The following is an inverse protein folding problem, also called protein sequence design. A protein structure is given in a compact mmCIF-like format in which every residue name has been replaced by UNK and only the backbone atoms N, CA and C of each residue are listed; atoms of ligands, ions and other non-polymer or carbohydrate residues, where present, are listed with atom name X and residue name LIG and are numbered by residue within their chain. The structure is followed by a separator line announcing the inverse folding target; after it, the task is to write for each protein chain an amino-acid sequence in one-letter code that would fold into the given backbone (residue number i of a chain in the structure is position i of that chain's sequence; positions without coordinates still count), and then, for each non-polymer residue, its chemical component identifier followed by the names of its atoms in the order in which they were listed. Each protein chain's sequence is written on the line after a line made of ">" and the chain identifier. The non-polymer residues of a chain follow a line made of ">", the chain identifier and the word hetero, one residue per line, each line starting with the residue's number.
data_IF_458713592402
#
_entry.id   IF_458713592402
#
_cell.length_a   1.000
_cell.length_b   1.000
_cell.length_c   1.000
_cell.angle_alpha   90.00
_cell.angle_beta   90.00
_cell.angle_gamma   90.00
#
_symmetry.space_group_name_H-M   'P 1'
#
loop_
_entity.id
_entity.type
_entity.pdbx_description
1 polymer ?
#
# COMPACT_ATOMS: atom_id res chain seq x y z
N UNK A 1 15.87 -1.74 -11.84
CA UNK A 1 16.53 -0.24 -11.14
C UNK A 1 15.97 0.23 -9.93
N UNK A 2 15.94 1.16 -9.35
CA UNK A 2 15.76 1.47 -8.10
C UNK A 2 14.14 1.13 -7.88
N UNK A 3 13.81 1.63 -6.34
CA UNK A 3 12.28 0.83 -5.84
C UNK A 3 11.53 2.34 -5.39
N UNK A 4 10.03 1.44 -6.10
CA UNK A 4 9.08 2.52 -5.94
C UNK A 4 8.15 1.86 -4.63
N UNK A 5 7.75 2.93 -3.32
CA UNK A 5 7.07 2.67 -2.08
C UNK A 5 5.35 3.11 -2.62
N UNK A 6 4.66 2.26 -2.44
CA UNK A 6 3.17 3.42 -2.67
C UNK A 6 2.44 2.11 -1.93
N UNK A 7 1.30 2.43 -1.62
CA UNK A 7 0.18 1.75 -1.01
C UNK A 7 -1.20 1.97 -1.73
N UNK A 8 -2.20 1.15 -1.54
CA UNK A 8 -3.50 0.81 -2.33
C UNK A 8 -4.27 0.59 -1.25
N UNK A 9 -5.88 1.32 -1.04
CA UNK A 9 -6.35 0.69 -0.34
C UNK A 9 -7.77 -0.16 -0.75
N UNK A 10 -7.89 -1.44 -0.37
CA UNK A 10 -7.95 -2.39 -0.53
C UNK A 10 -9.69 -2.48 0.17
N UNK A 11 -10.84 -2.28 -0.77
CA UNK A 11 -12.29 -1.93 0.22
C UNK A 11 -12.59 -3.42 0.50
N UNK A 12 -13.22 -3.70 1.40
CA UNK A 12 -14.28 -4.66 1.59
C UNK A 12 -15.51 -4.67 2.13
N UNK A 13 -16.44 -5.72 2.50
CA UNK A 13 -17.87 -5.28 2.25
C UNK A 13 -17.75 -4.63 4.31
N UNK A 14 -18.87 -3.67 4.61
CA UNK A 14 -18.75 -2.44 5.51
C UNK A 14 -19.77 -3.77 7.02
N UNK A 15 -19.08 -3.90 8.14
CA UNK A 15 -19.46 -4.54 8.62
C UNK A 15 -21.08 -3.13 9.60
N UNK A 16 -22.13 -3.65 9.93
CA UNK A 16 -23.07 -2.51 10.50
C UNK A 16 -22.95 -3.53 12.00
N UNK A 17 -22.03 -2.61 12.67
CA UNK A 17 -22.15 -2.92 14.08
C UNK A 17 -22.54 -1.69 14.76
N UNK A 18 -22.69 -1.61 16.34
CA UNK A 18 -22.89 -0.39 16.99
C UNK A 18 -21.52 0.08 17.06
N UNK A 19 -21.82 1.34 18.03
CA UNK A 19 -20.62 2.15 18.69
C UNK A 19 -19.58 1.15 19.52
N UNK A 20 -20.64 0.50 20.40
CA UNK A 20 -19.98 -0.25 21.59
C UNK A 20 -19.09 -1.07 20.95
N UNK A 21 -19.90 -2.43 20.13
CA UNK A 21 -19.20 -3.35 19.44
C UNK A 21 -17.90 -2.68 18.70
N UNK A 22 -18.04 -2.14 17.75
CA UNK A 22 -16.77 -1.23 17.39
C UNK A 22 -15.67 -0.80 18.20
N UNK A 23 -15.73 0.00 19.24
CA UNK A 23 -15.10 -0.32 20.56
C UNK A 23 -14.47 -1.26 21.39
N UNK A 24 -15.00 -2.29 21.54
CA UNK A 24 -14.70 -3.68 21.77
C UNK A 24 -13.49 -4.33 20.55
N UNK A 25 -14.19 -4.35 19.40
CA UNK A 25 -13.37 -4.37 18.46
C UNK A 25 -12.24 -3.74 18.14
N UNK A 26 -12.26 -2.67 18.38
CA UNK A 26 -10.70 -1.56 18.23
C UNK A 26 -9.89 -2.59 19.42
N UNK A 27 -10.65 -2.89 20.84
CA UNK A 27 -9.48 -3.47 21.71
C UNK A 27 -8.72 -4.44 21.07
N UNK A 28 -9.41 -5.29 20.26
CA UNK A 28 -9.10 -7.00 19.94
C UNK A 28 -9.49 -7.71 20.41
N UNK A 29 -10.86 -7.66 21.05
CA UNK A 29 -12.00 -8.28 21.60
C UNK A 29 -13.19 -8.35 20.86
N UNK A 30 -13.77 -9.51 21.27
CA UNK A 30 -15.09 -10.07 20.43
C UNK A 30 -15.99 -9.75 21.00
N UNK A 31 -17.07 -8.92 20.76
CA UNK A 31 -18.79 -8.05 21.98
C UNK A 31 -19.26 -9.55 22.29
N UNK A 32 -18.76 -9.72 23.28
CA UNK A 32 -20.13 -10.65 24.36
C UNK A 32 -21.34 -11.02 24.26
N UNK A 33 -22.41 -10.58 23.46
CA UNK A 33 -23.09 -10.87 22.95
C UNK A 33 -23.44 -11.69 21.63
N UNK A 34 -21.87 -11.61 21.03
CA UNK A 34 -21.45 -12.58 20.20
C UNK A 34 -20.94 -14.12 20.30
N UNK A 35 -21.25 -14.26 21.47
CA UNK A 35 -20.61 -15.67 21.64
C UNK A 35 -21.63 -16.84 21.59
N UNK A 36 -22.96 -16.13 21.74
CA UNK A 36 -23.95 -17.04 21.59
C UNK A 36 -24.88 -16.87 20.13
N UNK A 37 -23.85 -16.36 18.97
CA UNK A 37 -24.49 -16.13 17.99
C UNK A 37 -23.51 -16.47 17.00
N UNK A 38 -22.89 -17.79 16.61
CA UNK A 38 -21.89 -17.61 15.85
C UNK A 38 -22.03 -17.65 14.34
N UNK A 39 -23.77 -17.55 13.69
CA UNK A 39 -23.85 -17.01 12.89
C UNK A 39 -23.60 -15.74 11.98
N UNK A 40 -23.54 -14.84 13.26
CA UNK A 40 -23.50 -13.66 13.37
C UNK A 40 -22.09 -13.39 13.32
N UNK A 41 -21.34 -14.01 14.45
CA UNK A 41 -19.70 -13.70 14.25
C UNK A 41 -18.92 -14.39 12.68
N UNK A 42 -19.26 -15.05 12.62
CA UNK A 42 -18.26 -15.35 11.37
C UNK A 42 -18.50 -14.82 10.00
N UNK A 43 -19.68 -13.90 9.37
CA UNK A 43 -20.09 -12.74 9.30
C UNK A 43 -19.03 -11.93 9.16
N UNK A 44 -18.41 -11.48 10.27
CA UNK A 44 -17.89 -10.14 10.72
C UNK A 44 -16.39 -10.08 10.55
N UNK A 45 -16.26 -9.26 10.29
CA UNK A 45 -14.65 -8.63 9.84
C UNK A 45 -14.18 -7.86 11.44
N UNK A 46 -13.08 -8.42 11.89
CA UNK A 46 -12.88 -8.32 13.23
C UNK A 46 -11.18 -7.76 13.01
N UNK A 47 -10.82 -7.55 11.63
CA UNK A 47 -9.55 -7.49 11.60
C UNK A 47 -9.52 -5.71 10.40
N UNK A 48 -10.05 -6.04 10.05
CA UNK A 48 -10.41 -4.67 9.07
C UNK A 48 -10.78 -3.52 9.86
N UNK A 49 -10.55 -1.72 8.94
CA UNK A 49 -10.49 -0.90 9.93
C UNK A 49 -10.71 0.28 9.05
N UNK A 50 -11.18 1.51 9.49
CA UNK A 50 -11.72 2.87 9.14
C UNK A 50 -10.49 3.28 8.72
N UNK A 51 -10.32 4.03 7.38
CA UNK A 51 -9.14 5.32 7.47
C UNK A 51 -9.75 6.39 6.79
N UNK A 52 -9.21 7.65 6.76
CA UNK A 52 -10.01 8.90 5.92
C UNK A 52 -8.68 9.39 4.77
N UNK A 53 -8.91 9.12 3.72
CA UNK A 53 -7.52 9.71 2.59
C UNK A 53 -8.83 10.69 1.97
N UNK A 54 -8.58 11.40 1.72
CA UNK A 54 -8.99 12.96 0.99
C UNK A 54 -10.16 13.46 1.30
N UNK A 55 -10.56 13.64 2.38
CA UNK A 55 -12.18 13.46 2.71
C UNK A 55 -13.37 13.02 2.89
N UNK A 56 -12.95 11.61 2.53
CA UNK A 56 -13.38 10.22 2.00
C UNK A 56 -12.95 9.34 3.42
N UNK A 57 -14.26 8.51 3.60
CA UNK A 57 -13.67 7.04 4.73
C UNK A 57 -13.72 6.26 4.12
N UNK A 58 -12.65 4.90 4.23
CA UNK A 58 -12.66 3.76 3.79
C UNK A 58 -12.53 2.87 4.48
N UNK A 59 -13.35 1.74 4.00
CA UNK A 59 -13.19 0.58 5.22
C UNK A 59 -12.70 -0.54 4.80
N UNK A 60 -11.65 -1.41 5.46
CA UNK A 60 -10.84 -2.30 4.90
C UNK A 60 -9.18 -2.55 5.08
N UNK A 61 -8.75 -2.81 4.08
CA UNK A 61 -7.34 -3.14 4.10
C UNK A 61 -6.15 -1.91 3.29
N UNK A 62 -5.31 -2.52 3.22
CA UNK A 62 -3.67 -1.62 2.92
C UNK A 62 -3.22 -2.58 2.22
N UNK A 63 -2.71 -2.62 0.87
CA UNK A 63 -1.65 -3.18 0.10
C UNK A 63 -0.44 -2.06 0.02
N UNK A 64 0.43 -2.40 0.63
CA UNK A 64 1.86 -1.45 0.60
C UNK A 64 2.44 -2.30 0.01
N UNK A 65 3.19 -1.73 -1.20
CA UNK A 65 4.24 -1.96 -2.15
C UNK A 65 5.53 -1.84 -2.12
N UNK A 66 6.37 -2.43 -3.03
CA UNK A 66 7.53 -2.12 -3.48
C UNK A 66 7.33 -2.39 -4.98
N UNK A 67 7.85 -1.39 -5.93
CA UNK A 67 7.54 -1.94 -6.98
C UNK A 67 8.92 -1.42 -7.68
N UNK A 68 9.47 -2.37 -8.81
CA UNK A 68 10.34 -1.89 -9.65
C UNK A 68 10.07 -0.61 -10.56
N UNK A 69 11.38 0.25 -10.11
CA UNK A 69 10.75 1.49 -11.30
C UNK A 69 11.05 1.23 -12.64
N UNK A 70 11.89 0.56 -12.96
CA UNK A 70 12.29 -0.16 -14.66
C UNK A 70 11.10 -1.14 -15.08
N UNK A 71 10.42 -1.96 -14.67
CA UNK A 71 9.89 -2.97 -15.53
C UNK A 71 8.42 -2.80 -14.76
N UNK A 72 8.08 -2.45 -13.88
CA UNK A 72 6.91 -1.90 -12.60
C UNK A 72 6.35 -3.69 -12.27
N UNK A 73 7.55 -4.19 -11.86
CA UNK A 73 6.99 -5.71 -11.29
C UNK A 73 6.84 -5.29 -9.21
N UNK A 74 5.36 -5.49 -8.87
CA UNK A 74 5.62 -5.92 -7.10
C UNK A 74 6.49 -6.61 -6.97
N UNK A 75 7.84 -6.14 -5.97
CA UNK A 75 8.72 -7.12 -5.68
C UNK A 75 9.06 -7.06 -4.72
N UNK A 76 7.88 -6.48 -3.53
CA UNK A 76 7.50 -7.06 -2.26
C UNK A 76 6.06 -6.34 -2.02
N UNK A 77 5.44 -6.88 -0.57
CA UNK A 77 3.95 -6.49 -0.62
C UNK A 77 3.88 -6.85 0.91
N UNK A 78 3.06 -6.04 1.57
CA UNK A 78 2.93 -5.82 3.10
C UNK A 78 1.21 -5.94 3.50
N UNK A 79 0.28 -6.47 4.14
CA UNK A 79 -1.44 -6.08 4.08
C UNK A 79 -1.54 -5.72 5.61
N UNK A 80 -1.99 -4.63 5.90
CA UNK A 80 -2.29 -4.14 7.00
C UNK A 80 -3.99 -3.77 6.99
N UNK A 81 -4.45 -3.86 8.24
CA UNK A 81 -5.86 -2.59 7.92
C UNK A 81 -5.85 -1.20 7.54
N UNK A 82 -6.51 -0.66 7.20
CA UNK A 82 -6.69 0.46 6.49
C UNK A 82 -6.03 1.78 7.27
N UNK A 83 -6.10 1.55 8.64
CA UNK A 83 -5.73 2.67 9.16
C UNK A 83 -4.17 3.09 9.91
N UNK A 84 -3.52 1.60 9.42
CA UNK A 84 -1.95 1.73 9.83
C UNK A 84 -1.56 2.48 8.69
N UNK A 85 -0.75 3.50 9.07
CA UNK A 85 0.39 4.80 7.99
C UNK A 85 1.27 4.04 7.25
N UNK A 86 0.97 4.17 6.39
CA UNK A 86 2.01 3.76 5.15
C UNK A 86 3.50 3.96 5.63
N UNK A 87 4.09 5.33 6.11
CA UNK A 87 5.85 4.75 7.13
C UNK A 87 6.06 3.55 7.61
N UNK A 88 4.83 3.38 8.17
CA UNK A 88 5.11 2.35 9.55
C UNK A 88 5.40 0.77 8.98
N UNK A 89 5.24 0.46 7.68
CA UNK A 89 5.36 -0.94 7.11
C UNK A 89 6.94 -0.75 6.23
N UNK A 90 6.87 0.22 5.90
CA UNK A 90 8.49 0.34 5.48
C UNK A 90 9.31 -0.48 5.16
N UNK A 91 9.46 -1.04 6.72
CA UNK A 91 11.20 -2.30 7.02
C UNK A 91 10.69 -3.72 6.55
N UNK A 92 9.30 -3.76 6.12
CA UNK A 92 8.82 -4.86 5.33
C UNK A 92 8.57 -4.76 4.01
N UNK A 93 8.96 -3.69 3.35
CA UNK A 93 9.19 -3.28 2.08
C UNK A 93 9.92 -2.79 1.30
N UNK A 94 11.04 -2.44 1.99
CA UNK A 94 12.63 -2.06 1.34
C UNK A 94 13.50 -3.24 1.02
N UNK A 95 13.98 -3.31 0.07
CA UNK A 95 14.47 -4.13 -0.52
C UNK A 95 16.41 -3.53 -0.91
N UNK A 96 17.59 -4.21 -0.49
CA UNK A 96 19.03 -3.51 -0.66
C UNK A 96 19.22 -4.26 -2.17
N UNK A 97 19.06 -5.62 -2.53
CA UNK A 97 19.17 -6.19 -4.03
C UNK A 97 18.19 -5.70 -5.36
N UNK A 98 18.52 -4.52 -5.38
CA UNK A 98 17.73 -2.96 -6.76
C UNK A 98 19.17 -2.79 -7.25
N UNK A 99 18.84 -3.35 -8.31
CA UNK A 99 19.99 -2.46 -9.06
C UNK A 99 20.30 -1.08 -9.23
N UNK A 100 19.39 -0.57 -8.61
CA UNK A 100 19.60 1.05 -8.29
C UNK A 100 19.14 1.15 -6.83
N UNK A 101 19.74 1.90 -6.23
CA UNK A 101 19.34 2.69 -4.47
C UNK A 101 18.96 3.58 -4.47
N UNK A 102 17.89 4.17 -5.77
CA UNK A 102 16.86 5.20 -5.81
C UNK A 102 15.65 4.44 -4.80
N UNK A 103 14.97 5.58 -4.10
CA UNK A 103 13.75 5.25 -3.07
C UNK A 103 12.77 6.21 -3.26
N UNK A 104 11.82 6.41 -4.32
CA UNK A 104 10.54 7.01 -4.74
C UNK A 104 9.66 6.79 -3.78
N UNK A 105 8.81 7.51 -3.09
CA UNK A 105 7.55 7.66 -2.26
C UNK A 105 6.85 8.88 -1.99
N UNK A 106 5.74 8.69 -1.27
CA UNK A 106 4.81 9.83 -0.65
C UNK A 106 5.39 10.46 0.27
N UNK A 107 5.03 11.92 0.04
CA UNK A 107 5.50 12.71 1.62
C UNK A 107 4.85 12.10 2.85
N UNK A 108 3.72 11.02 3.28
CA UNK A 108 3.77 10.87 3.71
C UNK A 108 4.64 9.51 4.10
N UNK A 109 5.65 8.95 3.29
CA UNK A 109 6.74 8.36 3.55
C UNK A 109 8.08 9.24 4.50
N UNK A 110 7.82 10.41 4.37
CA UNK A 110 8.96 11.24 4.88
C UNK A 110 9.03 11.71 6.24
N UNK A 111 9.60 10.81 7.19
CA UNK A 111 10.30 11.02 8.65
C UNK A 111 12.11 11.29 8.54
N UNK A 112 12.52 11.37 9.95
CA UNK A 112 14.09 11.71 9.90
C UNK A 112 14.26 10.58 10.17
N UNK A 113 13.45 9.61 10.79
CA UNK A 113 13.77 8.20 10.83
C UNK A 113 14.29 7.14 9.62
N UNK A 114 13.05 7.50 8.65
CA UNK A 114 13.07 7.27 7.27
C UNK A 114 14.17 7.39 6.15
N UNK A 115 14.61 8.54 6.83
CA UNK A 115 15.82 9.61 5.97
C UNK A 115 17.09 8.91 6.76
N UNK A 116 17.50 8.32 7.65
CA UNK A 116 18.58 7.46 8.25
C UNK A 116 18.80 6.35 8.25
N UNK A 117 17.16 5.74 8.44
CA UNK A 117 17.05 4.34 7.61
C UNK A 117 17.59 3.96 5.83
N UNK A 118 17.62 4.96 5.03
CA UNK A 118 17.85 4.78 3.56
C UNK A 118 19.31 4.80 3.55
N UNK A 119 19.83 6.53 4.78
CA UNK A 119 21.28 6.51 4.76
C UNK A 119 22.24 5.38 4.85
N UNK A 120 21.72 4.90 6.03
CA UNK A 120 22.46 3.46 7.01
C UNK A 120 22.25 2.35 6.12
N UNK A 121 21.26 1.97 4.97
CA UNK A 121 21.34 1.32 4.10
C UNK A 121 21.75 1.34 2.54
N UNK A 122 22.46 2.90 2.11
CA UNK A 122 23.15 3.53 1.51
C UNK A 122 22.08 3.47 0.14
N UNK A 123 20.77 3.92 0.58
CA UNK A 123 19.53 4.07 -0.66
C UNK A 123 19.57 5.60 -0.91
N UNK A 124 19.49 6.52 -1.90
CA UNK A 124 18.95 7.76 -2.48
C UNK A 124 17.41 8.03 -2.24
N UNK A 125 17.14 8.58 -1.50
CA UNK A 125 15.98 8.94 -1.13
C UNK A 125 15.49 10.21 -2.35
N UNK A 126 14.33 9.77 -2.59
CA UNK A 126 13.63 10.15 -3.71
C UNK A 126 12.36 11.04 -3.01
N UNK A 127 11.71 10.34 -2.20
CA UNK A 127 11.08 10.84 -1.29
C UNK A 127 10.25 12.24 -1.24
N UNK A 128 9.07 12.67 -1.78
CA UNK A 128 8.48 13.92 -1.76
C UNK A 128 8.97 14.63 -0.44
N UNK A 129 9.16 16.14 -0.84
CA UNK A 129 8.85 16.67 0.43
C UNK A 129 7.62 17.54 0.24
N UNK A 130 7.41 17.97 1.62
CA UNK A 130 5.96 18.60 2.00
C UNK A 130 6.42 19.91 2.87
N UNK A 131 5.69 20.71 2.70
CA UNK A 131 5.54 22.26 3.37
C UNK A 131 5.02 21.76 4.63
N UNK A 132 5.25 22.69 5.74
CA UNK A 132 5.26 22.74 7.08
C UNK A 132 4.29 23.93 7.89
N UNK A 133 3.45 24.02 8.92
CA UNK A 133 2.81 25.40 8.68
C UNK A 133 3.86 26.20 9.08
N UNK A 134 3.39 27.05 7.88
CA UNK A 134 4.10 28.93 7.91
C UNK A 134 4.85 28.46 7.54
N UNK A 135 5.51 27.15 6.62
CA UNK A 135 6.89 27.15 5.41
C UNK A 135 6.26 26.38 4.38
N UNK A 136 5.80 27.28 3.68
CA UNK A 136 5.06 26.41 2.17
C UNK A 136 6.60 25.99 1.56
N UNK A 137 6.35 24.81 1.06
CA UNK A 137 7.48 24.36 -0.19
C UNK A 137 7.82 25.88 -1.58
N UNK A 138 9.21 26.26 -1.73
CA UNK A 138 9.83 26.36 -2.32
C UNK A 138 9.61 26.01 -3.66
N UNK A 139 9.67 26.89 -4.97
CA UNK A 139 9.62 26.48 -5.95
C UNK A 139 10.31 25.27 -6.82
N UNK A 140 11.66 25.40 -6.13
CA UNK A 140 12.50 24.23 -6.39
C UNK A 140 12.12 22.89 -5.51
N UNK A 141 11.96 22.72 -4.33
CA UNK A 141 10.91 21.53 -4.17
C UNK A 141 9.98 21.27 -4.63
N UNK A 142 9.00 21.97 -5.30
CA UNK A 142 7.72 22.10 -6.03
C UNK A 142 8.37 21.48 -7.29
N UNK A 143 9.41 21.73 -8.38
CA UNK A 143 10.10 21.22 -9.24
C UNK A 143 10.14 19.69 -9.13
N UNK A 144 10.98 19.78 -7.71
CA UNK A 144 11.56 18.32 -7.39
C UNK A 144 10.95 16.96 -7.55
N UNK A 145 9.49 17.73 -6.45
CA UNK A 145 8.79 16.98 -6.75
C UNK A 145 8.07 16.22 -8.18
N UNK A 146 7.89 17.34 -8.89
CA UNK A 146 7.40 17.03 -10.15
C UNK A 146 7.98 16.34 -10.78
N UNK A 147 9.25 16.81 -10.66
CA UNK A 147 10.17 15.65 -11.10
C UNK A 147 10.57 13.99 -10.97
N UNK A 148 9.93 14.08 -9.38
CA UNK A 148 9.77 12.48 -8.84
C UNK A 148 8.61 12.06 -9.13
N UNK A 149 7.22 12.87 -9.08
CA UNK A 149 6.04 12.43 -9.80
C UNK A 149 5.70 11.80 -10.84
N UNK A 150 6.86 12.10 -11.79
CA UNK A 150 7.07 11.43 -13.37
C UNK A 150 7.61 10.18 -13.15
N UNK A 151 7.85 9.95 -12.16
CA UNK A 151 8.58 8.49 -11.91
C UNK A 151 7.68 7.43 -11.40
N UNK A 152 6.98 8.04 -9.49
CA UNK A 152 6.13 7.49 -9.05
C UNK A 152 4.62 7.02 -9.57
N UNK A 153 4.09 8.03 -10.97
CA UNK A 153 3.11 7.71 -11.63
C UNK A 153 2.84 6.06 -12.33
N UNK A 154 4.14 5.67 -12.18
CA UNK A 154 4.52 4.15 -12.92
C UNK A 154 3.85 2.82 -11.96
N UNK A 155 3.40 3.43 -10.77
CA UNK A 155 3.03 2.38 -9.67
C UNK A 155 1.80 2.51 -9.91
N UNK A 156 1.07 3.84 -10.20
CA UNK A 156 -0.58 4.41 -10.64
C UNK A 156 -1.01 3.10 -11.59
N UNK A 157 -0.14 2.77 -12.41
CA UNK A 157 -0.28 1.63 -13.13
C UNK A 157 -0.91 0.20 -13.34
N UNK A 158 0.27 0.19 -12.52
CA UNK A 158 -0.01 -1.17 -11.52
C UNK A 158 -1.51 -1.34 -11.03
N UNK A 159 -1.88 -0.54 -9.68
CA UNK A 159 -3.23 -0.28 -9.44
C UNK A 159 -4.20 0.22 -10.04
N UNK A 160 -3.99 0.82 -11.31
CA UNK A 160 -4.94 1.16 -12.40
C UNK A 160 -5.40 -0.41 -13.25
N UNK A 161 -4.36 -1.27 -13.51
CA UNK A 161 -4.16 -2.86 -14.07
C UNK A 161 -4.92 -3.34 -13.04
N UNK A 162 -4.55 -3.40 -11.83
CA UNK A 162 -5.56 -4.38 -10.98
C UNK A 162 -6.97 -3.95 -10.48
N UNK A 163 -7.66 -2.67 -10.65
CA UNK A 163 -8.70 -1.82 -10.18
C UNK A 163 -9.87 -2.72 -11.86
N UNK A 164 -9.00 -2.46 -12.64
CA UNK A 164 -9.59 -1.96 -13.71
C UNK A 164 -9.96 -3.52 -14.84
N UNK A 165 -8.81 -4.21 -14.83
CA UNK A 165 -8.74 -5.47 -15.73
C UNK A 165 -8.54 -6.80 -14.86
N UNK A 166 -8.71 -6.63 -13.36
CA UNK A 166 -8.53 -7.66 -12.52
C UNK A 166 -9.48 -7.54 -11.42
N UNK A 167 -10.98 -7.54 -12.21
CA UNK A 167 -12.23 -7.55 -11.13
C UNK A 167 -12.24 -6.77 -10.10
N UNK A 168 -11.68 -5.38 -10.14
CA UNK A 168 -11.74 -4.45 -9.45
C UNK A 168 -10.97 -4.49 -7.95
N UNK A 169 -11.15 -3.50 -6.85
CA UNK A 169 -10.13 -3.73 -5.77
C UNK A 169 -10.44 -4.22 -4.90
N UNK A 170 -12.23 -4.46 -4.77
CA UNK A 170 -12.55 -5.29 -3.64
C UNK A 170 -12.36 -6.68 -3.01
N UNK A 171 -12.08 -7.13 -1.71
CA UNK A 171 -11.56 -8.43 -1.73
C UNK A 171 -13.18 -8.53 -0.31
N UNK A 172 -13.10 -10.02 -0.33
CA UNK A 172 -14.98 -10.65 -0.20
C UNK A 172 -14.18 -11.41 1.25
N UNK A 173 -12.95 -11.85 1.19
CA UNK A 173 -12.66 -12.74 2.18
C UNK A 173 -12.52 -11.93 3.74
N UNK A 174 -13.11 -12.84 4.61
CA UNK A 174 -13.15 -12.45 6.46
C UNK A 174 -11.64 -12.36 6.81
N UNK A 175 -11.38 -11.44 7.84
CA UNK A 175 -9.75 -11.79 8.24
C UNK A 175 -8.84 -11.07 7.37
N UNK A 176 -7.94 -10.83 7.37
CA UNK A 176 -6.62 -10.19 7.35
C UNK A 176 -5.51 -11.61 6.74
N UNK A 177 -5.43 -12.14 7.75
CA UNK A 177 -4.64 -13.85 6.97
C UNK A 177 -5.35 -13.90 4.91
N UNK A 178 -6.77 -14.27 5.19
CA UNK A 178 -7.39 -14.25 3.78
C UNK A 178 -7.27 -13.21 3.04
N UNK A 179 -7.34 -11.92 3.77
CA UNK A 179 -7.44 -10.83 2.52
C UNK A 179 -5.58 -10.42 2.61
N UNK A 180 -5.18 -10.77 2.89
CA UNK A 180 -3.63 -10.70 2.13
C UNK A 180 -3.14 -12.18 1.40
N UNK A 181 -3.54 -13.03 1.66
CA UNK A 181 -3.38 -14.31 0.40
C UNK A 181 -4.48 -13.40 -0.64
N UNK A 182 -5.50 -13.30 -0.98
CA UNK A 182 -6.61 -12.55 -1.97
C UNK A 182 -5.45 -11.19 -2.56
N UNK A 183 -4.73 -10.76 -1.66
CA UNK A 183 -4.09 -9.28 -2.35
C UNK A 183 -2.79 -9.57 -3.32
N UNK A 184 -2.09 -10.89 -2.36
CA UNK A 184 -1.15 -11.18 -2.43
C UNK A 184 -1.26 -12.08 -3.97
N UNK A 185 -2.29 -13.39 -4.35
CA UNK A 185 -2.52 -13.45 -5.57
C UNK A 185 -2.59 -12.62 -6.44
N UNK A 186 -3.14 -11.64 -6.11
CA UNK A 186 -3.40 -10.05 -7.08
C UNK A 186 -2.11 -9.57 -7.39
N UNK A 187 -1.21 -9.24 -6.78
CA UNK A 187 0.12 -9.12 -7.01
C UNK A 187 0.94 -9.63 -8.04
N UNK A 188 0.48 -11.25 -7.87
CA UNK A 188 1.25 -12.12 -8.71
C UNK A 188 0.89 -12.28 -9.70
N UNK A 189 -0.71 -12.53 -10.16
CA UNK A 189 -1.66 -12.41 -11.47
C UNK A 189 -0.55 -11.55 -12.19
N UNK A 190 -0.64 -10.11 -11.55
CA UNK A 190 -0.42 -8.82 -12.27
C UNK A 190 1.07 -8.95 -12.60
N UNK A 191 1.71 -9.78 -11.93
CA UNK A 191 3.29 -9.59 -12.49
C UNK A 191 3.06 -10.87 -13.80
N UNK A 192 2.78 -11.63 -13.51
CA UNK A 192 2.73 -12.68 -14.73
C UNK A 192 2.47 -12.13 -16.02
N UNK A 193 1.13 -11.01 -15.72
CA UNK A 193 0.66 -10.50 -17.15
C UNK A 193 1.74 -9.06 -17.74
N UNK A 194 2.36 -8.82 -16.82
CA UNK A 194 3.27 -8.29 -16.92
C UNK A 194 4.65 -8.40 -17.43
N UNK A 195 4.87 -9.81 -16.85
CA UNK A 195 5.86 -10.49 -17.66
C UNK A 195 6.45 -10.72 -18.79
N UNK A 196 4.48 -11.07 -19.27
CA UNK A 196 4.38 -11.45 -20.62
C UNK A 196 4.41 -10.37 -21.54
N UNK A 197 4.14 -8.98 -21.20
CA UNK A 197 4.17 -8.33 -21.89
C UNK A 197 5.54 -7.29 -22.10
N UNK A 198 6.36 -7.90 -20.90
CA UNK A 198 7.61 -7.45 -20.95
C UNK A 198 8.53 -8.33 -22.18
N UNK A 199 8.68 -9.30 -22.22
CA UNK A 199 8.78 -10.93 -23.32
C UNK A 199 8.13 -10.08 -24.45
N UNK A 200 6.96 -9.48 -24.71
CA UNK A 200 7.16 -9.26 -26.27
C UNK A 200 7.48 -7.52 -26.68
N UNK A 201 7.71 -7.00 -25.67
CA UNK A 201 8.46 -5.81 -25.60
C UNK A 201 9.89 -5.79 -26.41
N UNK A 202 10.73 -6.75 -25.53
CA UNK A 202 11.95 -6.87 -25.24
C UNK A 202 11.98 -8.55 -25.54
N UNK A 203 11.99 -9.14 -26.55
CA UNK A 203 12.11 -10.71 -26.68
C UNK A 203 13.45 -11.10 -26.43
N UNK A 204 14.32 -10.39 -26.50
CA UNK A 204 15.54 -10.47 -25.98
C UNK A 204 16.54 -9.79 -24.65
N UNK A 205 15.88 -9.62 -23.58
CA UNK A 205 16.68 -8.84 -22.75
C UNK A 205 18.26 -9.64 -22.33
N UNK A 206 19.21 -8.75 -22.84
CA UNK A 206 20.48 -8.85 -22.42
C UNK A 206 20.91 -9.04 -20.88
#
# INVERSE_FOLDING_TARGET
>A
GGQILDASIVPVPRNHNTRDENATIKKGEVPEDWADKPAKRCQKDLDARWTKKHGKSHYGYKNHTNVDRTHKLVRRYHVTDAAVHDSQTVDHLLMQGNTGSGVWADAAYRSEEMEAKLRDRKLKSYIHRKGKRGKPLTEQAKGSNRTKSTVRVRVEHIFGAQANDMGGTLVRTIGLVRAKAAIGMKNLAYNMRRLGQLGRISPHPA
#
